data_IF_156835313321
#
_entry.id   IF_156835313321
#
_cell.length_a   1.000
_cell.length_b   1.000
_cell.length_c   1.000
_cell.angle_alpha   90.00
_cell.angle_beta   90.00
_cell.angle_gamma   90.00
#
_symmetry.space_group_name_H-M   'P 1'
#
loop_
_entity.id
_entity.type
_entity.pdbx_description
1 polymer ?
#
# COMPACT_ATOMS: atom_id res chain seq x y z
N UNK A 1 32.87 -12.22 -6.67
CA UNK A 1 32.16 -13.36 -6.14
C UNK A 1 30.71 -12.85 -6.17
N UNK A 2 29.91 -13.71 -6.99
CA UNK A 2 28.77 -13.35 -6.92
C UNK A 2 27.92 -13.57 -5.75
N UNK A 3 27.02 -12.72 -5.04
CA UNK A 3 27.14 -12.36 -3.78
C UNK A 3 25.64 -13.30 -4.00
N UNK A 4 25.37 -14.76 -2.84
CA UNK A 4 24.32 -15.04 -2.64
C UNK A 4 22.88 -14.61 -2.41
N UNK A 5 22.31 -14.95 -3.53
CA UNK A 5 20.86 -13.84 -3.61
C UNK A 5 19.96 -14.28 -2.91
N UNK A 6 19.19 -14.19 -1.71
CA UNK A 6 17.79 -14.18 -1.23
C UNK A 6 16.82 -14.45 -1.77
N UNK A 7 15.21 -14.37 -1.19
CA UNK A 7 14.85 -14.39 -1.94
C UNK A 7 13.44 -14.35 -0.59
N UNK A 8 12.61 -13.19 -1.12
CA UNK A 8 11.36 -12.88 -0.11
C UNK A 8 10.58 -13.13 -1.43
N UNK A 9 8.88 -13.59 -0.10
CA UNK A 9 7.63 -14.00 -0.68
C UNK A 9 6.92 -12.80 -0.17
N UNK A 10 6.31 -12.13 -1.09
CA UNK A 10 5.67 -10.71 -1.20
C UNK A 10 3.80 -11.39 -1.33
N UNK A 11 3.43 -11.05 -0.61
CA UNK A 11 1.68 -11.03 -1.05
C UNK A 11 0.83 -10.12 -0.80
N UNK A 12 0.04 -9.52 -1.67
CA UNK A 12 -0.52 -8.59 -2.18
C UNK A 12 -1.95 -8.86 -1.63
N UNK A 13 -2.37 -8.39 -1.10
CA UNK A 13 -4.26 -8.10 -0.88
C UNK A 13 -4.95 -6.94 -1.86
N UNK A 14 -5.63 -6.78 -2.97
CA UNK A 14 -5.97 -5.81 -3.36
C UNK A 14 -7.55 -6.13 -2.60
N UNK A 15 -8.20 -4.61 -2.06
CA UNK A 15 -9.50 -4.61 -1.27
C UNK A 15 -10.79 -5.30 -2.41
N UNK A 16 -11.79 -5.45 -1.42
CA UNK A 16 -12.74 -6.33 -2.79
C UNK A 16 -13.79 -4.54 -2.44
N UNK A 17 -13.04 -3.54 -3.26
CA UNK A 17 -14.26 -2.60 -3.46
C UNK A 17 -14.79 -2.20 -5.04
N UNK A 18 -15.38 -1.59 -5.50
CA UNK A 18 -15.87 -1.32 -6.90
C UNK A 18 -14.27 -0.67 -7.43
N UNK A 19 -13.45 -0.98 -8.33
CA UNK A 19 -12.91 -0.45 -9.09
C UNK A 19 -11.38 -0.16 -7.76
N UNK A 20 -10.91 -1.42 -7.19
CA UNK A 20 -10.01 -1.50 -6.72
C UNK A 20 -9.08 -2.57 -6.72
N UNK A 21 -9.17 -2.93 -8.60
CA UNK A 21 -8.23 -3.48 -9.38
C UNK A 21 -7.35 -2.34 -9.90
N UNK A 22 -6.27 -3.09 -10.29
CA UNK A 22 -4.97 -1.71 -11.08
C UNK A 22 -4.47 -2.81 -12.13
N UNK A 23 -4.36 -1.93 -13.54
CA UNK A 23 -3.15 -2.68 -14.85
C UNK A 23 -2.48 -1.95 -14.56
N UNK A 24 -1.91 -0.96 -13.44
CA UNK A 24 -0.44 -0.01 -13.31
C UNK A 24 0.47 -1.27 -13.05
N UNK A 25 1.70 -1.07 -13.24
CA UNK A 25 2.98 -1.69 -12.84
C UNK A 25 3.41 -1.10 -11.59
N UNK A 26 2.88 -2.14 -10.14
CA UNK A 26 3.27 -2.11 -8.93
C UNK A 26 4.73 -2.18 -8.47
N UNK A 27 5.44 -1.56 -7.58
CA UNK A 27 6.71 -1.77 -7.11
C UNK A 27 6.88 -1.49 -5.74
N UNK A 28 8.00 -2.04 -5.41
CA UNK A 28 8.05 -2.43 -3.57
C UNK A 28 9.87 -2.21 -3.40
N UNK A 29 10.14 -1.66 -2.39
CA UNK A 29 11.53 -2.08 -2.48
C UNK A 29 11.17 -1.97 -0.25
N UNK A 30 11.95 -3.07 0.21
CA UNK A 30 11.70 -3.32 1.94
C UNK A 30 13.04 -3.00 1.85
N UNK A 31 12.91 -2.24 3.62
CA UNK A 31 13.62 -2.05 4.57
C UNK A 31 13.79 -2.51 5.71
N UNK A 32 15.38 -2.59 6.16
CA UNK A 32 15.20 -2.67 7.38
C UNK A 32 15.71 -1.36 8.50
N UNK A 33 15.80 -1.58 9.91
CA UNK A 33 15.83 -0.74 10.54
C UNK A 33 17.23 -0.27 10.59
N UNK A 34 18.43 -0.89 10.22
CA UNK A 34 19.89 -0.59 10.11
C UNK A 34 19.77 0.01 8.80
N UNK A 35 18.84 0.97 8.18
CA UNK A 35 19.27 1.63 6.70
C UNK A 35 19.29 0.87 5.53
N UNK A 36 19.73 -0.41 5.92
CA UNK A 36 19.71 -1.31 4.53
C UNK A 36 17.82 -1.71 3.47
N UNK A 37 18.36 -1.81 2.19
CA UNK A 37 17.03 -1.39 1.65
C UNK A 37 17.29 -2.51 0.11
N UNK A 38 16.48 -3.20 0.03
CA UNK A 38 16.75 -4.34 -1.21
C UNK A 38 16.56 -3.31 -2.63
N UNK A 39 16.87 -3.72 -3.90
CA UNK A 39 16.33 -3.07 -5.30
C UNK A 39 14.41 -2.88 -5.13
N UNK A 40 14.26 -1.35 -5.95
CA UNK A 40 12.98 -1.73 -6.46
C UNK A 40 12.82 -2.64 -7.44
N UNK A 41 12.07 -3.95 -6.78
CA UNK A 41 11.19 -5.06 -7.63
C UNK A 41 9.86 -4.75 -7.82
N UNK A 42 9.73 -4.73 -9.32
CA UNK A 42 8.31 -4.76 -9.93
C UNK A 42 7.04 -6.25 -9.24
N UNK A 43 6.10 -5.95 -8.86
CA UNK A 43 5.52 -7.05 -8.74
C UNK A 43 4.48 -7.62 -9.65
N UNK A 44 4.65 -8.90 -10.33
CA UNK A 44 4.64 -8.90 -11.75
C UNK A 44 4.56 -9.99 -11.99
N UNK A 45 3.30 -11.52 -12.06
CA UNK A 45 3.47 -12.93 -12.16
C UNK A 45 3.43 -12.74 -13.80
N UNK A 46 4.43 -13.40 -14.85
CA UNK A 46 3.86 -13.94 -15.75
C UNK A 46 2.69 -14.66 -16.45
N UNK A 47 1.52 -13.68 -17.34
CA UNK A 47 0.85 -14.17 -18.13
C UNK A 47 -0.14 -14.66 -17.05
N UNK A 48 -0.64 -13.68 -16.03
CA UNK A 48 -1.46 -13.42 -14.89
C UNK A 48 -2.13 -11.72 -15.10
N UNK A 49 -3.36 -11.59 -14.56
CA UNK A 49 -3.81 -10.43 -14.47
C UNK A 49 -3.30 -10.53 -12.68
N UNK A 50 -2.81 -9.65 -12.42
CA UNK A 50 -2.52 -9.29 -10.59
C UNK A 50 -3.09 -7.96 -10.49
N UNK A 51 -3.20 -8.30 -9.13
CA UNK A 51 -4.42 -6.99 -8.36
C UNK A 51 -5.74 -6.44 -8.73
N UNK A 52 -6.44 -7.77 -9.41
CA UNK A 52 -7.73 -8.18 -9.34
C UNK A 52 -8.56 -7.32 -7.99
N UNK A 53 -10.01 -6.88 -8.12
CA UNK A 53 -10.59 -6.93 -6.85
C UNK A 53 -10.99 -8.30 -6.16
N UNK A 54 -10.36 -8.21 -5.21
CA UNK A 54 -10.76 -9.03 -4.06
C UNK A 54 -9.41 -10.03 -4.18
N UNK A 55 -8.78 -10.15 -4.86
CA UNK A 55 -7.49 -10.88 -5.47
C UNK A 55 -6.22 -10.63 -4.15
N UNK A 56 -5.89 -12.14 -3.88
CA UNK A 56 -4.47 -11.97 -3.21
C UNK A 56 -3.42 -13.08 -3.99
N UNK A 57 -2.52 -12.05 -4.54
CA UNK A 57 -1.39 -12.11 -5.51
C UNK A 57 -0.19 -12.24 -4.56
N UNK A 58 0.16 -12.90 -5.41
CA UNK A 58 2.06 -13.82 -4.62
C UNK A 58 2.97 -13.69 -5.84
N UNK A 59 3.92 -12.62 -5.28
CA UNK A 59 5.10 -12.73 -5.73
C UNK A 59 6.43 -12.98 -5.09
N UNK A 60 7.52 -13.05 -5.97
CA UNK A 60 8.81 -13.69 -5.50
C UNK A 60 9.76 -12.73 -5.81
N UNK A 61 10.01 -11.76 -4.64
CA UNK A 61 11.44 -10.79 -5.15
C UNK A 61 13.03 -11.20 -4.72
N UNK A 62 13.49 -11.76 -5.37
CA UNK A 62 15.21 -11.86 -5.38
C UNK A 62 16.06 -10.60 -5.25
N UNK A 63 16.74 -10.32 -4.32
CA UNK A 63 17.82 -9.41 -4.14
C UNK A 63 19.52 -9.70 -3.74
N UNK A 64 19.99 -9.46 -3.74
CA UNK A 64 21.84 -9.82 -2.87
C UNK A 64 21.50 -9.27 -1.21
N UNK A 65 20.91 -8.43 -1.24
CA UNK A 65 20.88 -7.72 -0.07
C UNK A 65 19.98 -8.77 1.02
N UNK A 66 20.61 -9.45 2.21
CA UNK A 66 20.08 -9.95 3.09
C UNK A 66 19.30 -9.44 4.24
N UNK A 67 18.01 -9.24 4.39
CA UNK A 67 17.68 -8.33 5.34
C UNK A 67 17.15 -9.40 6.73
N UNK A 68 17.97 -8.93 7.89
CA UNK A 68 17.21 -9.32 8.79
C UNK A 68 15.87 -9.59 9.24
N UNK A 69 15.01 -8.06 9.70
CA UNK A 69 13.91 -7.92 9.71
C UNK A 69 13.69 -7.16 8.71
N UNK A 70 12.12 -6.55 8.40
CA UNK A 70 11.30 -5.82 7.32
C UNK A 70 10.82 -4.60 8.45
N UNK A 71 11.07 -3.31 8.74
CA UNK A 71 10.37 -2.58 9.18
C UNK A 71 9.37 -1.76 8.66
N UNK A 72 10.05 -1.44 7.27
CA UNK A 72 9.24 -0.61 6.54
C UNK A 72 9.32 -1.39 4.74
N UNK A 73 8.17 -1.06 4.25
CA UNK A 73 7.96 -1.25 2.75
C UNK A 73 7.72 0.32 2.01
N UNK A 74 8.32 0.40 1.34
CA UNK A 74 8.46 1.72 0.03
C UNK A 74 7.53 1.18 -1.38
N UNK A 75 6.21 1.24 -1.21
CA UNK A 75 5.57 0.93 -2.41
C UNK A 75 4.70 2.18 -3.49
N UNK A 76 4.78 1.93 -4.26
CA UNK A 76 4.14 2.24 -5.66
C UNK A 76 3.71 1.89 -6.67
N UNK A 77 3.06 2.54 -7.03
CA UNK A 77 2.19 2.55 -8.86
C UNK A 77 2.73 3.67 -9.78
N UNK A 78 3.17 3.05 -11.10
CA UNK A 78 2.37 4.10 -12.15
C UNK A 78 1.23 4.21 -12.54
N UNK A 79 0.86 5.47 -13.44
CA UNK A 79 -0.17 5.43 -14.12
C UNK A 79 -0.33 4.88 -15.54
N UNK A 80 0.19 3.93 -15.83
CA UNK A 80 0.27 2.70 -16.70
C UNK A 80 -1.40 2.14 -16.68
N UNK A 81 -1.52 1.44 -17.53
CA UNK A 81 -2.70 0.71 -18.20
C UNK A 81 -4.17 1.69 -18.06
N UNK A 82 -5.56 0.96 -18.44
CA UNK A 82 -6.95 1.39 -18.84
C UNK A 82 -7.31 1.46 -17.63
N UNK A 83 -6.91 0.99 -16.17
CA UNK A 83 -7.78 0.80 -14.83
C UNK A 83 -6.54 1.11 -13.62
N UNK A 84 -6.43 2.18 -13.79
CA UNK A 84 -5.11 2.39 -12.72
C UNK A 84 -5.19 2.64 -11.70
N UNK A 85 -6.34 2.76 -11.53
CA UNK A 85 -7.13 2.94 -9.70
C UNK A 85 -6.67 1.75 -8.80
N UNK A 86 -5.62 1.95 -7.42
CA UNK A 86 -6.05 0.94 -6.69
C UNK A 86 -6.44 0.76 -5.55
N UNK A 87 -6.55 0.38 -5.29
CA UNK A 87 -7.09 0.07 -3.34
C UNK A 87 -6.46 -1.49 -2.48
N UNK A 88 -5.35 -1.07 -2.28
CA UNK A 88 -4.64 -2.17 -1.18
C UNK A 88 -5.36 -2.21 0.21
N UNK A 89 -5.34 -3.70 0.61
CA UNK A 89 -5.98 -3.68 1.88
C UNK A 89 -4.53 -3.53 3.00
N UNK A 90 -3.58 -4.34 2.42
CA UNK A 90 -2.47 -5.19 2.83
C UNK A 90 -1.06 -5.60 2.46
N UNK A 91 0.20 -5.44 2.49
CA UNK A 91 1.15 -6.62 1.98
C UNK A 91 1.68 -7.19 3.23
N UNK A 92 2.00 -8.79 3.12
CA UNK A 92 2.83 -9.37 3.64
C UNK A 92 4.05 -9.44 3.08
N UNK A 93 5.15 -9.61 3.96
CA UNK A 93 6.47 -10.40 3.51
C UNK A 93 7.17 -11.36 4.39
N UNK A 94 7.41 -12.31 3.59
CA UNK A 94 7.68 -13.41 4.54
C UNK A 94 9.52 -13.37 3.93
N UNK A 95 10.44 -13.51 4.87
CA UNK A 95 11.44 -13.87 4.89
C UNK A 95 11.81 -15.51 4.48
N UNK A 96 11.79 -15.74 3.12
CA UNK A 96 12.24 -17.35 3.03
C UNK A 96 12.98 -18.18 3.62
N UNK A 97 14.14 -17.75 4.23
CA UNK A 97 15.26 -18.09 4.55
C UNK A 97 15.08 -18.61 6.59
N UNK A 98 14.20 -17.50 7.01
CA UNK A 98 13.75 -17.55 8.40
C UNK A 98 12.19 -17.58 8.58
N UNK A 99 11.57 -18.03 7.21
CA UNK A 99 10.09 -18.20 7.77
C UNK A 99 9.31 -17.26 8.35
N UNK A 100 9.99 -16.19 8.35
CA UNK A 100 9.58 -14.84 9.61
C UNK A 100 8.44 -14.14 8.32
N UNK A 101 7.44 -13.68 8.98
CA UNK A 101 5.93 -12.93 8.33
C UNK A 101 6.24 -11.66 8.78
N UNK A 102 6.10 -10.39 7.81
CA UNK A 102 5.87 -9.51 8.07
C UNK A 102 4.98 -8.56 7.42
N UNK A 103 3.93 -8.00 8.35
CA UNK A 103 2.46 -7.66 7.77
C UNK A 103 2.28 -6.04 7.61
N UNK A 104 2.00 -5.41 6.49
CA UNK A 104 1.85 -4.19 6.16
C UNK A 104 0.64 -3.31 6.18
N UNK A 105 -0.28 -3.16 7.15
CA UNK A 105 -1.22 -2.57 6.70
C UNK A 105 -1.61 -1.61 5.63
N UNK A 106 -2.49 -1.65 4.99
CA UNK A 106 -2.41 -0.59 4.07
C UNK A 106 -3.98 0.62 4.11
N UNK A 107 -4.56 -0.48 3.48
CA UNK A 107 -6.05 0.19 3.45
C UNK A 107 -6.77 1.21 2.82
N UNK A 108 -5.98 1.70 2.02
CA UNK A 108 -6.37 3.11 0.94
C UNK A 108 -6.34 2.68 -0.64
N UNK A 109 -6.59 4.12 -0.92
CA UNK A 109 -6.27 3.92 -2.77
C UNK A 109 -4.87 5.08 -2.76
N UNK A 110 -3.93 3.69 -3.98
CA UNK A 110 -2.87 4.43 -4.08
C UNK A 110 -2.68 4.96 -5.28
N UNK A 111 -2.22 6.48 -4.82
CA UNK A 111 -2.23 6.95 -5.82
C UNK A 111 -1.17 7.56 -6.83
N UNK A 112 -0.98 7.18 -8.48
CA UNK A 112 0.24 7.38 -9.24
C UNK A 112 1.31 7.83 -8.64
N UNK A 113 2.61 7.52 -9.17
CA UNK A 113 3.92 8.34 -8.71
C UNK A 113 4.39 8.59 -7.38
N UNK A 114 3.03 8.15 -6.74
CA UNK A 114 3.36 8.37 -5.20
C UNK A 114 3.59 7.66 -4.48
N UNK A 115 5.26 7.73 -3.72
CA UNK A 115 5.68 6.39 -3.16
C UNK A 115 5.09 6.25 -1.63
N UNK A 116 4.44 5.21 -0.96
CA UNK A 116 4.36 5.24 0.02
C UNK A 116 5.43 4.51 1.00
N UNK A 117 5.24 4.88 2.39
CA UNK A 117 6.17 3.82 3.64
C UNK A 117 4.96 3.69 4.31
N UNK A 118 4.82 2.64 3.84
CA UNK A 118 4.01 1.50 5.43
C UNK A 118 5.18 1.07 6.36
N UNK A 119 4.63 1.54 7.49
CA UNK A 119 5.74 0.42 8.78
C UNK A 119 5.25 -0.69 8.98
N UNK A 120 5.80 -1.54 9.51
CA UNK A 120 5.37 -2.74 10.34
C UNK A 120 4.37 -3.02 11.22
N UNK A 121 3.53 -3.48 11.02
CA UNK A 121 2.02 -3.13 11.83
C UNK A 121 1.20 -1.67 12.14
N UNK A 122 2.13 -0.88 11.22
CA UNK A 122 1.33 0.43 11.39
C UNK A 122 1.54 1.16 12.70
N UNK A 123 2.80 0.82 13.86
CA UNK A 123 2.68 1.50 14.72
C UNK A 123 3.21 2.56 15.50
N UNK A 124 3.09 3.07 14.54
CA UNK A 124 3.24 5.14 15.08
C UNK A 124 2.32 5.87 15.44
N UNK A 125 2.88 6.64 16.54
CA UNK A 125 1.62 7.34 16.84
C UNK A 125 1.38 8.69 16.02
N UNK A 126 0.88 9.67 15.69
CA UNK A 126 0.38 10.69 14.52
C UNK A 126 1.79 11.63 15.17
N UNK A 127 2.05 11.77 16.21
CA UNK A 127 2.93 12.43 16.43
C UNK A 127 4.29 12.43 15.75
N UNK A 128 5.10 10.99 16.40
CA UNK A 128 6.08 10.68 15.96
C UNK A 128 5.95 9.58 14.71
N UNK A 129 5.33 9.88 13.69
CA UNK A 129 4.72 9.55 12.08
C UNK A 129 6.43 10.41 11.65
N UNK A 130 7.59 9.75 10.77
CA UNK A 130 7.90 10.00 10.07
C UNK A 130 7.38 10.85 8.36
N UNK A 131 6.17 10.13 8.64
CA UNK A 131 5.37 10.18 6.88
C UNK A 131 4.09 11.24 7.14
N UNK A 132 4.21 12.75 8.02
CA UNK A 132 3.28 13.25 8.18
C UNK A 132 2.59 13.53 6.71
N UNK A 133 3.39 14.15 5.83
CA UNK A 133 2.05 14.54 4.45
C UNK A 133 1.64 13.74 4.14
N UNK A 134 1.98 12.13 3.72
CA UNK A 134 1.54 10.91 3.45
C UNK A 134 0.00 10.85 4.55
N UNK A 135 0.29 10.91 6.35
CA UNK A 135 -0.78 11.03 7.01
C UNK A 135 -1.55 11.97 6.54
N UNK A 136 -1.35 13.05 6.21
CA UNK A 136 -2.32 14.40 6.11
C UNK A 136 -2.93 14.03 4.99
N UNK A 137 -2.49 13.62 3.45
CA UNK A 137 -3.07 13.37 2.42
C UNK A 137 -4.74 11.98 3.20
N UNK A 138 -4.52 10.85 3.91
CA UNK A 138 -5.42 10.39 4.29
C UNK A 138 -6.13 11.16 5.01
N UNK A 139 -5.83 11.80 5.99
CA UNK A 139 -6.65 12.33 6.84
C UNK A 139 -7.54 13.57 5.53
N UNK A 140 -7.04 14.46 4.52
CA UNK A 140 -7.82 14.91 4.03
C UNK A 140 -9.10 14.32 2.82
N UNK A 141 -8.44 13.27 2.88
CA UNK A 141 -9.17 12.12 1.82
C UNK A 141 -10.48 11.63 2.47
N UNK A 142 -10.42 11.53 3.87
CA UNK A 142 -11.44 10.97 5.00
C UNK A 142 -12.03 12.08 5.32
N UNK A 143 -11.67 13.35 5.60
CA UNK A 143 -12.25 14.49 5.68
C UNK A 143 -13.50 15.32 4.43
N UNK A 144 -13.02 14.83 3.15
CA UNK A 144 -13.76 15.06 2.23
C UNK A 144 -15.29 13.52 1.90
N UNK A 145 -14.80 12.42 2.76
CA UNK A 145 -15.64 11.39 2.72
C UNK A 145 -16.47 11.29 3.29
N UNK A 146 -16.40 12.15 4.65
CA UNK A 146 -17.28 12.47 6.18
C UNK A 146 -17.41 13.70 6.48
N UNK A 147 -18.55 13.91 5.69
CA UNK A 147 -18.87 15.97 6.05
C UNK A 147 -19.79 15.97 7.14
N UNK A 148 -19.40 16.74 7.99
CA UNK A 148 -20.84 17.27 8.99
C UNK A 148 -21.66 18.36 8.15
N UNK A 149 -22.38 17.82 8.30
CA UNK A 149 -23.42 19.28 7.55
C UNK A 149 -24.67 19.13 8.67
N UNK A 150 -25.44 20.48 8.45
CA UNK A 150 -26.74 20.80 9.41
C UNK A 150 -27.90 20.18 8.35
N UNK A 151 -28.46 19.04 8.32
CA UNK A 151 -29.49 19.05 6.86
C UNK A 151 -30.31 19.21 7.53
N UNK A 152 -30.84 19.50 8.83
CA UNK A 152 -31.96 19.28 9.99
C UNK A 152 -31.94 20.90 10.79
N UNK A 153 -32.25 21.98 10.62
CA UNK A 153 -32.21 23.37 11.55
C UNK A 153 -32.45 22.92 12.85
N UNK A 154 -32.07 23.19 13.77
CA UNK A 154 -32.04 22.73 15.42
C UNK A 154 -31.73 21.72 15.60
N UNK A 155 -31.36 20.31 14.98
CA UNK A 155 -30.63 19.53 15.33
C UNK A 155 -29.08 19.35 15.43
N UNK A 156 -28.04 18.53 15.98
CA UNK A 156 -26.99 18.29 16.23
C UNK A 156 -26.56 18.32 14.56
N UNK A 157 -25.28 18.62 13.99
CA UNK A 157 -24.46 18.35 12.50
C UNK A 157 -24.52 16.86 12.70
N UNK A 158 -25.08 16.36 11.09
CA UNK A 158 -25.42 14.80 11.22
C UNK A 158 -23.82 14.79 9.68
N UNK A 159 -23.29 13.52 10.20
CA UNK A 159 -21.92 12.98 9.14
C UNK A 159 -22.82 12.28 7.94
N UNK A 160 -22.22 13.36 6.68
CA UNK A 160 -22.92 12.69 5.17
C UNK A 160 -21.49 12.28 4.37
N UNK A 161 -21.84 10.98 4.29
CA UNK A 161 -20.85 10.04 3.78
C UNK A 161 -21.07 10.59 1.80
N UNK A 162 -20.24 11.57 1.34
CA UNK A 162 -20.26 11.79 -0.52
C UNK A 162 -20.08 10.57 -0.89
N UNK A 163 -20.85 9.96 -1.59
CA UNK A 163 -20.97 9.05 -2.58
C UNK A 163 -19.98 9.15 -3.55
N UNK A 164 -18.80 7.94 -3.38
CA UNK A 164 -17.96 8.01 -4.71
C UNK A 164 -17.70 8.21 -6.10
N UNK A 165 -18.84 8.58 -6.67
CA UNK A 165 -19.02 9.29 -7.49
C UNK A 165 -18.41 10.33 -8.07
N UNK A 166 -18.09 11.63 -6.66
CA UNK A 166 -18.07 13.03 -6.82
C UNK A 166 -16.43 13.13 -6.54
N UNK A 167 -15.89 12.23 -6.50
CA UNK A 167 -14.28 12.62 -6.17
C UNK A 167 -13.74 12.66 -7.60
N UNK A 168 -13.15 14.13 -7.75
CA UNK A 168 -12.31 14.70 -8.36
C UNK A 168 -11.21 13.58 -9.38
N UNK A 169 -11.09 13.39 -10.60
CA UNK A 169 -10.27 12.75 -11.03
C UNK A 169 -8.50 12.86 -10.96
#
# INVERSE_FOLDING_TARGET
MAGKSVSYKVVVKTGDKKRAGTDANVRVILHDDKGQKTKAAKLDNFLRDDFERGQIDKFTVKDVVDLDEIHQIELWRDDAGMYSDWFCDYVEVTINKKKQDFIFPIYRWIRPEFHYFIQHLDTFLPQDDPHKDQRDMDLEDIRLKYQYTQRVPGLPCQVCQIAFSEFPR
#
